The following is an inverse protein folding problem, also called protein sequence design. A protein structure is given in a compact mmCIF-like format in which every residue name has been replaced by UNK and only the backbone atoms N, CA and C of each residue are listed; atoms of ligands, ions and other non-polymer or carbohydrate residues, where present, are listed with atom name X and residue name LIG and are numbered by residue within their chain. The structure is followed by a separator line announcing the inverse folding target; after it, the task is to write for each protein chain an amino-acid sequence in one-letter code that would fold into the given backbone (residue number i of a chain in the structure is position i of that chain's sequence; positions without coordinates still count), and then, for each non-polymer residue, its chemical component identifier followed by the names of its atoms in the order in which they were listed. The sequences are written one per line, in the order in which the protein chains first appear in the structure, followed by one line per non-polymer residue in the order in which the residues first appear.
data_IF_889687952152
#
_entry.id   IF_889687952152
#
_cell.length_a   1.000
_cell.length_b   1.000
_cell.length_c   1.000
_cell.angle_alpha   90.00
_cell.angle_beta   90.00
_cell.angle_gamma   90.00
#
_symmetry.space_group_name_H-M   'P 1'
#
loop_
_entity.id
_entity.type
_entity.pdbx_description
1 polymer ?
#
# COMPACT_ATOMS: atom_id res chain seq x y z
N UNK A 1 5.97 -8.26 -16.74
CA UNK A 1 5.43 -7.78 -17.28
C UNK A 1 5.14 -6.97 -17.55
N UNK A 2 5.46 -5.81 -18.98
CA UNK A 2 5.59 -4.36 -18.16
C UNK A 2 4.68 -3.32 -17.70
N UNK A 3 5.33 -2.24 -17.17
CA UNK A 3 4.89 -1.68 -16.05
C UNK A 3 3.65 -0.65 -16.65
N UNK A 4 4.03 0.06 -17.68
CA UNK A 4 3.01 0.55 -18.45
C UNK A 4 1.64 -0.08 -18.39
N UNK A 5 1.78 -1.32 -19.16
CA UNK A 5 0.56 -2.16 -19.22
C UNK A 5 -0.05 -2.47 -17.77
N UNK A 6 0.53 -2.37 -16.78
CA UNK A 6 -0.20 -3.01 -15.22
C UNK A 6 -0.49 -1.62 -14.93
N UNK A 7 -0.16 -0.47 -15.47
CA UNK A 7 -0.32 0.73 -14.78
C UNK A 7 -2.13 1.05 -15.78
N UNK A 8 -2.60 0.79 -16.91
CA UNK A 8 -3.25 1.00 -17.85
C UNK A 8 -4.38 -0.20 -17.67
N UNK A 9 -3.99 -1.50 -17.36
CA UNK A 9 -4.93 -1.87 -17.15
C UNK A 9 -5.68 -1.80 -15.58
N UNK A 10 -4.63 -0.92 -14.78
CA UNK A 10 -5.12 -0.40 -13.19
C UNK A 10 -6.37 0.58 -13.38
N UNK A 11 -5.99 1.44 -14.04
CA UNK A 11 -6.78 2.27 -14.64
C UNK A 11 -8.53 2.01 -15.24
N UNK A 12 -8.53 0.93 -15.71
CA UNK A 12 -9.54 -0.25 -15.79
C UNK A 12 -10.24 -0.75 -15.11
N UNK A 13 -9.51 -0.55 -13.90
CA UNK A 13 -10.17 -1.55 -12.63
C UNK A 13 -10.79 -0.79 -12.07
N UNK A 14 -12.44 -1.62 -11.71
CA UNK A 14 -12.92 -0.68 -10.03
C UNK A 14 -12.55 -0.13 -8.79
N UNK A 15 -11.39 -0.99 -8.51
CA UNK A 15 -10.11 -0.26 -7.46
C UNK A 15 -8.83 -0.44 -8.19
N UNK A 16 -8.59 0.81 -8.13
CA UNK A 16 -7.48 1.26 -8.96
C UNK A 16 -6.01 1.71 -8.30
N UNK A 17 -5.72 0.34 -7.53
CA UNK A 17 -4.95 -0.28 -6.55
C UNK A 17 -4.21 -1.14 -7.44
N UNK A 18 -2.96 -0.64 -7.80
CA UNK A 18 -1.84 -1.76 -8.04
C UNK A 18 -1.37 -2.22 -7.13
N UNK A 19 -1.15 -3.65 -6.50
CA UNK A 19 -0.15 -3.98 -5.66
C UNK A 19 1.10 -4.84 -6.52
N UNK A 20 2.29 -4.27 -6.00
CA UNK A 20 3.77 -4.89 -6.27
C UNK A 20 4.16 -5.32 -5.24
N UNK A 21 4.07 -6.39 -5.34
CA UNK A 21 5.19 -7.48 -3.82
C UNK A 21 6.61 -7.33 -3.95
N UNK A 22 7.50 -6.73 -2.90
CA UNK A 22 8.80 -6.37 -3.33
C UNK A 22 9.09 -6.58 -1.80
N UNK A 23 9.84 -8.09 -1.18
CA UNK A 23 10.43 -8.71 -0.82
C UNK A 23 11.76 -8.18 -0.72
N UNK A 24 12.65 -7.30 -1.38
CA UNK A 24 13.79 -6.93 -2.02
C UNK A 24 14.40 -5.89 -1.57
N UNK A 25 13.39 -4.70 -1.31
CA UNK A 25 13.76 -3.44 -0.92
C UNK A 25 13.68 -2.36 -2.64
N UNK A 26 13.45 -3.44 -3.49
CA UNK A 26 13.34 -2.61 -4.94
C UNK A 26 12.80 -1.69 -5.52
N UNK A 27 11.90 -0.95 -3.97
CA UNK A 27 10.87 -0.07 -4.56
C UNK A 27 11.38 1.38 -5.85
N UNK A 28 12.58 1.61 -5.39
CA UNK A 28 13.28 2.87 -5.97
C UNK A 28 13.21 2.54 -7.65
N UNK A 29 13.25 1.60 -8.04
CA UNK A 29 13.36 1.23 -9.64
C UNK A 29 11.76 1.59 -10.13
N UNK A 30 10.94 1.15 -8.85
CA UNK A 30 9.74 1.71 -9.90
C UNK A 30 9.60 3.01 -9.76
N UNK A 31 9.84 4.04 -8.40
CA UNK A 31 9.29 5.40 -8.25
C UNK A 31 10.14 6.37 -9.17
N UNK A 32 11.57 5.78 -9.30
CA UNK A 32 12.38 6.60 -10.05
C UNK A 32 11.86 6.48 -11.77
N UNK A 33 11.11 5.28 -12.51
CA UNK A 33 11.21 4.88 -13.51
C UNK A 33 9.46 6.10 -14.21
N UNK A 34 8.64 6.06 -12.87
CA UNK A 34 7.15 7.55 -13.05
C UNK A 34 7.69 8.39 -12.59
N UNK A 35 8.49 9.06 -12.13
CA UNK A 35 8.79 10.05 -11.31
C UNK A 35 8.79 11.72 -12.28
N UNK A 36 8.78 10.75 -13.80
CA UNK A 36 8.93 11.76 -14.52
C UNK A 36 7.38 11.96 -15.59
N UNK A 37 6.79 11.24 -15.15
CA UNK A 37 5.18 10.68 -15.36
C UNK A 37 3.91 11.56 -14.62
N UNK A 38 3.93 12.18 -13.57
CA UNK A 38 3.21 12.35 -12.84
C UNK A 38 3.11 11.85 -11.32
N UNK A 39 3.93 10.89 -11.09
CA UNK A 39 3.99 10.35 -10.09
C UNK A 39 4.85 10.49 -8.98
N UNK A 40 3.98 10.64 -7.36
CA UNK A 40 4.53 11.14 -6.65
C UNK A 40 4.69 9.85 -5.52
N UNK A 41 5.59 9.72 -4.70
CA UNK A 41 5.96 8.41 -3.64
C UNK A 41 6.49 9.07 -2.37
N UNK A 42 5.71 8.27 -1.37
CA UNK A 42 5.32 8.67 -0.13
C UNK A 42 5.21 7.37 0.99
N UNK A 43 6.57 7.42 1.84
CA UNK A 43 6.90 6.38 2.39
C UNK A 43 5.12 6.84 3.31
N UNK A 44 4.99 5.55 3.85
CA UNK A 44 3.88 5.03 4.70
C UNK A 44 4.21 5.38 6.04
N UNK A 45 5.19 4.36 6.45
CA UNK A 45 6.16 4.17 7.88
C UNK A 45 5.79 6.19 8.41
N UNK A 46 7.27 6.66 7.87
CA UNK A 46 7.33 8.10 8.26
C UNK A 46 6.14 9.18 7.91
N UNK A 47 4.72 9.12 7.38
CA UNK A 47 3.75 9.69 7.65
C UNK A 47 3.68 9.21 8.34
N UNK A 48 2.50 8.63 8.73
CA UNK A 48 1.97 7.65 9.78
C UNK A 48 2.83 7.56 11.23
N UNK A 49 4.02 7.69 11.24
CA UNK A 49 4.67 8.19 12.97
C UNK A 49 3.79 9.64 13.12
N UNK A 50 4.48 10.39 12.23
CA UNK A 50 4.15 11.92 12.54
C UNK A 50 2.63 12.21 12.48
N UNK A 51 1.73 11.73 12.15
CA UNK A 51 0.10 11.27 12.32
C UNK A 51 0.15 11.16 14.09
N UNK A 52 0.55 9.88 14.17
CA UNK A 52 0.64 9.24 15.86
C UNK A 52 0.94 10.00 16.91
N UNK A 53 1.82 10.96 16.47
CA UNK A 53 2.59 11.72 17.40
C UNK A 53 1.56 13.02 17.72
N UNK A 54 0.82 13.30 17.06
CA UNK A 54 -0.82 14.03 17.11
C UNK A 54 -1.72 13.78 18.07
N UNK A 55 -2.02 12.36 18.59
CA UNK A 55 -3.16 11.49 18.83
C UNK A 55 -2.48 11.30 20.13
N UNK A 56 -3.25 11.39 20.82
CA UNK A 56 -2.73 10.73 22.16
C UNK A 56 -2.66 9.66 22.83
N UNK A 57 -2.05 8.86 23.28
CA UNK A 57 -1.63 7.19 23.24
C UNK A 57 -2.52 6.94 23.21
N UNK A 58 -3.46 7.07 24.37
CA UNK A 58 -4.73 6.54 24.72
C UNK A 58 -5.81 6.24 23.35
N UNK A 59 -5.80 6.98 22.16
CA UNK A 59 -6.63 6.86 21.40
C UNK A 59 -6.31 6.56 20.18
N UNK A 60 -4.85 6.48 19.84
CA UNK A 60 -4.31 5.84 18.72
C UNK A 60 -4.89 5.13 18.02
N UNK A 61 -5.23 3.25 18.64
CA UNK A 61 -5.77 2.54 18.17
C UNK A 61 -7.58 2.66 17.15
N UNK A 62 -7.79 3.58 18.26
CA UNK A 62 -9.39 4.26 17.79
C UNK A 62 -9.78 5.06 16.76
N UNK A 63 -8.44 5.74 16.44
CA UNK A 63 -8.42 6.79 15.59
C UNK A 63 -7.35 7.08 14.29
N UNK A 64 -6.34 6.29 14.30
CA UNK A 64 -5.50 6.22 13.60
C UNK A 64 -6.10 5.65 12.11
N UNK A 65 -7.13 4.63 12.23
CA UNK A 65 -7.34 3.92 10.63
C UNK A 65 -7.61 5.31 10.12
N UNK A 66 -8.97 5.83 10.48
CA UNK A 66 -9.38 7.08 10.11
C UNK A 66 -8.52 8.11 9.50
N UNK A 67 -7.46 8.73 10.37
CA UNK A 67 -6.38 9.58 10.10
C UNK A 67 -5.72 9.59 8.75
N UNK A 68 -5.64 8.03 8.89
CA UNK A 68 -4.74 7.53 7.61
C UNK A 68 -5.75 7.48 6.48
N UNK A 69 -6.91 7.59 6.45
CA UNK A 69 -8.04 7.30 5.50
C UNK A 69 -8.17 9.02 4.67
N UNK A 70 -7.96 9.44 5.68
CA UNK A 70 -7.98 11.11 5.86
C UNK A 70 -6.97 12.10 4.91
N UNK A 71 -5.73 11.23 5.35
CA UNK A 71 -4.67 11.18 5.03
C UNK A 71 -4.42 11.30 3.30
N UNK A 72 -5.00 9.90 3.07
CA UNK A 72 -4.82 9.41 1.85
C UNK A 72 -5.48 10.38 0.57
N UNK A 73 -6.87 10.52 1.20
CA UNK A 73 -7.73 11.48 0.57
C UNK A 73 -7.25 13.11 -0.31
N UNK A 74 -6.21 13.09 0.86
CA UNK A 74 -5.77 14.26 0.46
C UNK A 74 -4.63 14.35 -0.45
N UNK A 75 -3.67 13.41 -0.91
CA UNK A 75 -2.67 13.08 -1.40
C UNK A 75 -3.12 13.12 -3.03
N UNK A 76 -1.95 13.18 -3.97
CA UNK A 76 -2.41 13.69 -5.04
C UNK A 76 -2.97 12.32 -5.85
N UNK A 77 -3.71 12.76 -7.38
CA UNK A 77 -4.40 11.31 -7.69
C UNK A 77 -3.16 10.61 -8.55
N UNK A 78 -2.25 10.58 -8.73
CA UNK A 78 -1.36 9.28 -8.86
C UNK A 78 -0.26 9.37 -8.07
N UNK A 79 -0.18 8.27 -7.04
CA UNK A 79 0.32 8.20 -5.62
C UNK A 79 1.10 6.81 -5.56
N UNK A 80 2.56 6.41 -5.25
CA UNK A 80 3.24 5.39 -4.85
C UNK A 80 3.06 5.76 -3.58
N UNK A 81 2.54 4.47 -2.57
CA UNK A 81 2.65 4.03 -1.34
C UNK A 81 3.87 3.06 -1.03
N UNK A 82 4.86 3.51 -0.83
CA UNK A 82 5.56 2.32 -0.19
C UNK A 82 5.92 2.39 1.73
N UNK A 83 6.53 1.32 2.18
CA UNK A 83 7.17 0.89 2.90
C UNK A 83 5.65 1.15 4.43
N UNK A 84 5.07 0.07 3.71
CA UNK A 84 3.86 0.02 4.35
C UNK A 84 3.91 -1.21 5.79
N UNK A 85 4.81 -1.66 6.45
CA UNK A 85 4.66 -2.60 7.22
C UNK A 85 4.29 -1.92 8.99
N UNK A 86 4.43 -0.53 8.91
CA UNK A 86 4.06 -0.28 10.24
C UNK A 86 2.13 0.07 10.20
N UNK A 87 1.58 -0.61 9.41
CA UNK A 87 0.03 -0.52 9.06
C UNK A 87 -0.91 -2.14 10.03
N UNK A 88 0.40 -3.35 10.01
CA UNK A 88 0.19 -3.89 10.31
C UNK A 88 0.14 -4.15 12.72
N UNK A 89 1.20 -3.59 12.72
CA UNK A 89 1.13 -3.22 13.91
C UNK A 89 0.22 -3.48 14.77
N UNK A 90 -0.05 -4.42 16.01
CA UNK A 90 -0.95 -4.55 17.14
C UNK A 90 -1.07 -3.01 17.95
N UNK A 91 -0.40 -2.49 18.22
CA UNK A 91 -0.53 -1.26 18.64
C UNK A 91 -1.52 0.43 17.49
N UNK A 92 -1.75 -0.55 16.59
CA UNK A 92 -2.05 0.63 15.56
C UNK A 92 -3.82 0.01 15.48
N UNK A 93 -4.16 -0.86 16.10
CA UNK A 93 -5.23 -1.66 15.77
C UNK A 93 -5.08 -2.63 14.43
N UNK A 94 -3.95 -3.04 13.94
CA UNK A 94 -3.55 -4.20 13.16
C UNK A 94 -4.38 -3.77 11.18
N UNK A 95 -3.89 -2.64 11.28
CA UNK A 95 -4.37 -1.57 9.60
C UNK A 95 -3.37 -3.01 8.79
N UNK A 96 -3.98 -2.60 7.90
CA UNK A 96 -3.30 -3.50 6.56
C UNK A 96 -3.24 -2.71 5.07
N UNK A 97 -2.54 -2.38 4.53
CA UNK A 97 -2.87 -1.31 3.35
C UNK A 97 -3.62 -1.34 2.67
N UNK A 98 -4.39 -3.09 2.41
CA UNK A 98 -5.57 -3.59 1.12
C UNK A 98 -6.92 -2.51 2.35
N UNK A 99 -6.90 -2.54 3.63
CA UNK A 99 -8.09 -1.95 4.30
C UNK A 99 -7.28 -0.78 4.45
N UNK A 100 -6.76 0.17 4.27
CA UNK A 100 -6.46 1.45 4.22
C UNK A 100 -6.57 2.09 3.03
N UNK A 101 -6.27 1.61 2.13
CA UNK A 101 -6.31 2.37 0.63
C UNK A 101 -7.45 1.76 -0.60
N UNK A 102 -8.00 1.15 -0.35
CA UNK A 102 -8.98 0.33 -1.79
C UNK A 102 -9.56 1.22 -1.56
N UNK A 103 -10.31 1.59 -0.85
CA UNK A 103 -11.50 2.53 -1.29
C UNK A 103 -11.23 3.28 -1.60
N UNK A 104 -10.36 3.80 -1.27
CA UNK A 104 -9.53 5.32 -1.87
C UNK A 104 -9.31 5.06 -3.56
N UNK A 105 -8.76 4.30 -3.77
CA UNK A 105 -8.61 3.69 -5.04
C UNK A 105 -9.56 4.17 -6.54
N UNK A 106 -10.93 3.80 -5.63
CA UNK A 106 -11.84 4.09 -6.77
C UNK A 106 -11.60 5.58 -7.31
N UNK A 107 -11.33 6.40 -7.04
CA UNK A 107 -11.08 8.18 -7.23
C UNK A 107 -9.62 8.24 -7.68
N UNK A 108 -8.50 7.64 -7.37
CA UNK A 108 -7.15 7.93 -7.38
C UNK A 108 -6.74 7.00 -8.05
N UNK A 109 -5.28 6.89 -8.45
CA UNK A 109 -4.46 5.66 -9.25
C UNK A 109 -3.50 5.34 -7.91
N UNK A 110 -4.05 4.05 -6.93
CA UNK A 110 -2.91 3.91 -6.20
C UNK A 110 -1.77 3.01 -6.47
N UNK A 111 -0.20 3.00 -6.82
CA UNK A 111 0.58 1.88 -6.37
C UNK A 111 0.41 1.51 -5.16
N UNK A 112 0.75 0.51 -4.60
CA UNK A 112 1.13 0.00 -3.16
C UNK A 112 2.03 -0.66 -3.47
N UNK A 113 3.19 -0.36 -2.95
CA UNK A 113 4.68 -1.58 -2.94
C UNK A 113 4.75 -1.97 -1.05
N UNK A 114 4.22 -3.10 -1.08
CA UNK A 114 4.17 -3.84 -0.42
C UNK A 114 5.30 -5.20 0.04
N UNK A 115 5.74 -6.32 0.95
CA UNK A 115 6.28 -7.32 1.17
C UNK A 115 5.05 -8.50 1.24
N UNK A 116 5.20 -9.23 1.43
CA UNK A 116 4.53 -10.11 1.47
C UNK A 116 4.88 -11.21 0.68
N UNK A 117 3.67 -12.60 1.29
CA UNK A 117 4.22 -13.72 -0.07
C UNK A 117 2.29 -13.96 -0.71
N UNK A 118 2.32 -14.35 -2.04
CA UNK A 118 1.22 -14.68 -2.85
C UNK A 118 0.92 -15.96 -2.97
N UNK A 119 -0.26 -16.37 -2.70
CA UNK A 119 -0.79 -17.88 -2.49
C UNK A 119 -2.21 -16.96 -3.27
N UNK A 120 -2.04 -17.98 -4.60
CA UNK A 120 -3.35 -17.59 -5.01
C UNK A 120 -3.37 -15.98 -5.57
N UNK A 121 -4.90 -15.77 -4.55
CA UNK A 121 -5.78 -13.99 -4.78
C UNK A 121 -5.52 -13.60 -3.80
N UNK A 122 -4.49 -13.93 -2.42
CA UNK A 122 -4.37 -13.88 -1.37
C UNK A 122 -3.08 -13.29 -0.70
N UNK A 123 -2.32 -12.34 0.07
CA UNK A 123 -1.51 -12.38 0.12
C UNK A 123 -0.90 -12.00 1.73
N UNK A 124 0.20 -12.84 2.13
CA UNK A 124 -0.03 -12.94 3.64
C UNK A 124 1.46 -12.10 4.06
N UNK A 125 0.93 -11.32 4.95
CA UNK A 125 2.18 -10.76 5.42
C UNK A 125 2.32 -11.50 6.95
N UNK A 126 4.17 -11.40 7.45
CA UNK A 126 4.17 -12.52 8.50
C UNK A 126 4.03 -14.04 8.48
N UNK A 127 4.05 -14.44 9.61
CA UNK A 127 4.12 -15.91 9.65
C UNK A 127 3.02 -16.04 10.89
N UNK A 128 1.85 -17.20 10.28
CA UNK A 128 0.74 -17.31 11.62
C UNK A 128 1.59 -17.62 12.98
N UNK A 129 0.96 -17.01 13.82
CA UNK A 129 1.19 -16.95 15.22
C UNK A 129 2.04 -16.09 15.85
N UNK A 130 2.77 -15.16 14.69
CA UNK A 130 2.95 -13.63 15.14
C UNK A 130 2.03 -12.39 15.06
N UNK A 131 2.36 -11.37 15.93
CA UNK A 131 1.58 -10.54 16.24
C UNK A 131 0.82 -9.53 15.18
N UNK A 132 1.72 -9.64 14.06
CA UNK A 132 1.71 -8.71 13.23
C UNK A 132 1.72 -9.30 11.92
N UNK A 133 0.78 -11.09 12.04
CA UNK A 133 0.52 -11.75 10.68
C UNK A 133 -0.74 -10.91 10.43
N UNK A 134 -1.01 -10.74 8.91
CA UNK A 134 -2.18 -10.81 8.12
C UNK A 134 -2.09 -11.24 6.66
N UNK A 135 -3.38 -11.72 6.31
CA UNK A 135 -3.92 -12.41 5.32
C UNK A 135 -4.75 -11.70 4.28
N UNK A 136 -4.43 -10.84 2.97
CA UNK A 136 -5.22 -10.10 2.68
C UNK A 136 -5.76 -10.75 1.33
N UNK A 137 -7.37 -10.58 0.96
CA UNK A 137 -8.08 -11.18 0.20
C UNK A 137 -7.45 -9.63 -1.39
N UNK A 138 -7.03 -10.51 -2.17
CA UNK A 138 -6.48 -9.19 -3.24
C UNK A 138 -7.28 -9.69 -5.14
N UNK A 139 -8.00 -10.16 -4.99
CA UNK A 139 -8.88 -10.65 -5.86
C UNK A 139 -9.37 -9.75 -6.92
N UNK A 140 -9.82 -8.47 -6.39
CA UNK A 140 -10.39 -7.74 -7.12
C UNK A 140 -9.73 -6.44 -7.17
N UNK A 141 -8.42 -6.22 -7.14
CA UNK A 141 -7.01 -5.67 -7.33
C UNK A 141 -5.45 -6.58 -8.25
N UNK A 142 -5.19 -5.58 -9.01
CA UNK A 142 -4.27 -5.91 -9.90
C UNK A 142 -2.71 -5.99 -9.06
N UNK A 143 -2.40 -7.30 -9.42
CA UNK A 143 -1.46 -7.69 -8.52
C UNK A 143 -0.26 -8.15 -9.01
N UNK A 144 1.06 -7.99 -8.93
CA UNK A 144 2.25 -8.82 -8.81
C UNK A 144 3.65 -8.53 -8.62
N UNK A 145 4.55 -8.97 -8.40
CA UNK A 145 5.72 -9.41 -7.90
C UNK A 145 6.74 -8.01 -8.55
N UNK A 146 7.54 -7.57 -8.04
CA UNK A 146 8.36 -6.91 -8.30
C UNK A 146 9.50 -7.29 -9.39
N UNK A 147 9.86 -8.32 -9.16
CA UNK A 147 10.71 -9.36 -9.97
C UNK A 147 10.24 -9.87 -11.67
N UNK A 148 8.71 -9.60 -11.79
CA UNK A 148 8.39 -9.60 -12.75
C UNK A 148 7.72 -8.62 -13.36
N UNK A 149 8.38 -7.22 -13.04
CA UNK A 149 7.91 -6.09 -13.61
C UNK A 149 9.07 -5.37 -14.71
N UNK A 150 8.60 -5.13 -16.01
CA UNK A 150 9.66 -4.97 -16.74
C UNK A 150 9.19 -3.63 -16.53
N UNK A 151 10.93 -2.54 -16.94
CA UNK A 151 10.38 -1.26 -16.67
C UNK A 151 10.67 -0.43 -18.39
#
# INVERSE_FOLDING_TARGET
MNLETLIEQNRCNYYKMLIIIDNAKQHEKITQSLASQGWQAFNVTDHTLELIDRIPEKERKLRIGRIIKEWVKGLPDKVILYDTSILYSPELGRLNPVGAFKYKSREKEIIVIMSGQVYGERVRYSEYGRDDYCEMDVSELIHTRIEDVTL
#
